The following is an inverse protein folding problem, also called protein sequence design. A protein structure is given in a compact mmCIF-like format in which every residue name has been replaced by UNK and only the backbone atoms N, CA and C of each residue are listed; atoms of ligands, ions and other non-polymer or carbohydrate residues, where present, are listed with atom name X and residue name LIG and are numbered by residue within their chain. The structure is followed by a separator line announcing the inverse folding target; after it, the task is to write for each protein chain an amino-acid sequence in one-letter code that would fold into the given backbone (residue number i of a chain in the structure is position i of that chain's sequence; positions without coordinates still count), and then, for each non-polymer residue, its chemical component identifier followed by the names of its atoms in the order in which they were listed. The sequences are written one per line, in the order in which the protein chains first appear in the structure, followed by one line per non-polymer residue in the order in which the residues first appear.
data_IF_879349004498
#
_entry.id   IF_879349004498
#
_cell.length_a   1.000
_cell.length_b   1.000
_cell.length_c   1.000
_cell.angle_alpha   90.00
_cell.angle_beta   90.00
_cell.angle_gamma   90.00
#
_symmetry.space_group_name_H-M   'P 1'
#
loop_
_entity.id
_entity.type
_entity.pdbx_description
1 polymer ?
#
# COMPACT_ATOMS: atom_id res chain seq x y z
N UNK A 1 -15.70 -16.51 15.56
CA UNK A 1 -14.21 -16.56 15.32
C UNK A 1 -14.02 -15.45 15.07
N UNK A 2 -12.56 -14.75 15.87
CA UNK A 2 -12.56 -13.04 15.69
C UNK A 2 -12.02 -12.70 13.83
N UNK A 3 -12.83 -11.76 13.85
CA UNK A 3 -12.73 -11.49 12.44
C UNK A 3 -10.86 -10.70 12.54
N UNK A 4 -10.17 -10.85 11.21
CA UNK A 4 -9.29 -10.88 11.06
C UNK A 4 -9.16 -9.36 10.47
N UNK A 5 -8.50 -7.95 10.94
CA UNK A 5 -8.22 -6.86 10.00
C UNK A 5 -7.40 -6.42 10.04
N UNK A 6 -6.85 -6.58 8.49
CA UNK A 6 -5.50 -6.36 8.38
C UNK A 6 -5.43 -4.54 7.55
N UNK A 7 -4.44 -3.73 7.57
CA UNK A 7 -4.49 -2.31 7.04
C UNK A 7 -3.49 -2.65 6.50
N UNK A 8 -3.54 -2.32 4.82
CA UNK A 8 -1.93 -2.42 3.91
C UNK A 8 -2.13 -0.89 4.06
N UNK A 9 -0.98 -0.39 3.73
CA UNK A 9 -0.69 1.23 3.36
C UNK A 9 0.59 1.02 2.63
N UNK A 10 0.43 1.06 1.18
CA UNK A 10 1.22 0.56 0.13
C UNK A 10 1.81 1.41 -0.25
N UNK A 11 3.63 2.08 0.32
CA UNK A 11 4.37 3.13 -0.62
C UNK A 11 4.20 4.43 0.38
N UNK A 12 3.47 4.34 1.25
CA UNK A 12 3.61 6.14 1.80
C UNK A 12 4.95 6.21 2.43
N UNK A 13 6.23 6.43 0.79
CA UNK A 13 7.09 6.96 1.16
C UNK A 13 7.75 8.22 1.22
N UNK A 14 8.20 9.35 1.35
CA UNK A 14 8.36 10.53 0.95
C UNK A 14 8.91 10.86 -0.15
N UNK A 15 9.46 10.09 -1.12
CA UNK A 15 9.68 10.10 -2.34
C UNK A 15 8.80 9.77 -3.30
N UNK A 16 7.71 9.18 -2.59
CA UNK A 16 6.41 9.17 -3.73
C UNK A 16 5.38 10.02 -2.96
N UNK A 17 5.27 11.24 -1.87
CA UNK A 17 4.87 12.09 -1.32
C UNK A 17 5.01 13.20 -1.82
N UNK A 18 6.61 13.79 -1.21
CA UNK A 18 7.06 14.82 -1.22
C UNK A 18 8.61 14.87 -2.05
N UNK A 19 8.90 14.27 -2.39
CA UNK A 19 9.98 13.91 -2.93
C UNK A 19 10.34 13.84 -4.21
N UNK A 20 11.28 12.78 -4.92
CA UNK A 20 11.53 13.28 -6.24
C UNK A 20 10.44 12.77 -7.19
N UNK A 21 9.61 11.89 -6.59
CA UNK A 21 8.23 11.52 -7.31
C UNK A 21 6.95 11.73 -6.86
N UNK A 22 7.54 12.64 -5.94
CA UNK A 22 5.66 13.40 -4.58
C UNK A 22 5.23 14.29 -6.27
N UNK A 23 3.79 14.09 -5.81
CA UNK A 23 2.94 15.02 -6.33
C UNK A 23 1.74 15.81 -5.57
N UNK A 24 1.19 16.59 -5.89
CA UNK A 24 -0.07 16.76 -4.60
C UNK A 24 -1.15 16.14 -4.52
N UNK A 25 -0.87 14.99 -5.06
CA UNK A 25 -2.54 13.93 -5.67
C UNK A 25 -1.81 13.15 -4.25
N UNK A 26 -0.54 12.79 -4.04
CA UNK A 26 -0.28 12.03 -3.34
C UNK A 26 0.28 12.81 -1.67
N UNK A 27 0.54 13.56 -2.35
CA UNK A 27 0.79 14.40 -0.77
C UNK A 27 -0.58 15.00 0.05
N UNK A 28 -1.40 14.48 -0.54
CA UNK A 28 -2.88 14.50 0.16
C UNK A 28 -3.16 13.40 0.53
N UNK A 29 -2.91 12.52 -0.25
CA UNK A 29 -3.23 11.29 0.59
C UNK A 29 -3.46 11.07 1.71
N UNK A 30 -1.78 11.52 2.10
CA UNK A 30 -1.38 11.73 3.63
C UNK A 30 -2.39 12.02 5.02
N UNK A 31 -3.15 13.01 4.79
CA UNK A 31 -3.84 13.88 5.39
C UNK A 31 -5.62 12.43 5.40
N UNK A 32 -5.36 11.71 4.40
CA UNK A 32 -6.81 10.96 4.34
C UNK A 32 -6.28 9.22 5.18
N UNK A 33 -5.38 8.89 4.74
CA UNK A 33 -4.90 8.05 5.44
C UNK A 33 -4.74 8.25 7.37
N UNK A 34 -4.38 9.02 7.82
CA UNK A 34 -4.56 9.55 9.06
C UNK A 34 -5.55 9.75 9.63
N UNK A 35 -6.98 10.06 9.39
CA UNK A 35 -7.69 10.50 9.60
C UNK A 35 -8.84 8.81 9.31
N UNK A 36 -8.42 8.42 8.07
CA UNK A 36 -9.31 6.95 8.06
C UNK A 36 -8.69 5.81 9.18
N UNK A 37 -7.24 6.18 9.86
CA UNK A 37 -6.69 5.32 10.96
C UNK A 37 -7.59 5.84 12.11
N UNK A 38 -7.31 6.99 12.26
CA UNK A 38 -7.90 7.61 13.56
C UNK A 38 -9.52 7.74 13.56
N UNK A 39 -9.95 7.27 12.91
CA UNK A 39 -11.78 7.53 12.57
C UNK A 39 -12.30 6.05 12.43
N UNK A 40 -11.45 4.72 12.34
CA UNK A 40 -11.75 3.77 12.09
C UNK A 40 -12.41 3.14 13.39
N UNK A 41 -14.14 2.62 13.28
CA UNK A 41 -14.34 2.04 14.36
C UNK A 41 -14.43 0.35 14.98
N UNK A 42 -12.97 0.02 14.07
CA UNK A 42 -12.57 -0.99 14.33
C UNK A 42 -11.16 -1.03 14.62
N UNK A 43 -10.44 -1.92 15.94
CA UNK A 43 -9.01 -1.77 15.98
C UNK A 43 -8.51 -3.24 14.82
N UNK A 44 -6.82 -2.33 14.51
CA UNK A 44 -6.79 -3.56 12.84
C UNK A 44 -5.54 -4.62 14.33
N UNK A 45 -5.48 -5.83 13.20
CA UNK A 45 -4.87 -6.62 14.14
C UNK A 45 -3.48 -6.45 13.32
N UNK A 46 -3.02 -5.99 12.27
CA UNK A 46 -1.96 -5.74 12.20
C UNK A 46 -1.86 -4.50 10.84
N UNK A 47 -1.26 -3.49 11.25
CA UNK A 47 -1.15 -2.51 10.21
C UNK A 47 0.37 -2.60 9.57
N UNK A 48 0.14 -3.60 8.48
CA UNK A 48 1.50 -3.16 6.99
C UNK A 48 1.53 -2.46 6.61
N UNK A 49 2.97 -1.64 6.49
CA UNK A 49 3.37 -0.74 5.43
C UNK A 49 4.51 -1.25 4.45
N UNK A 50 4.00 -1.46 3.19
CA UNK A 50 5.12 -2.25 2.39
C UNK A 50 5.99 -0.25 1.57
N UNK A 51 7.51 -0.94 1.73
CA UNK A 51 8.55 0.02 1.23
C UNK A 51 9.01 -0.28 -0.35
N UNK A 52 8.75 0.91 -1.33
CA UNK A 52 9.55 0.65 -2.67
C UNK A 52 10.82 0.73 -2.16
N UNK A 53 11.55 -0.75 -2.58
CA UNK A 53 12.97 -0.86 -2.11
C UNK A 53 13.91 -0.92 -3.12
N UNK A 54 14.83 0.07 -3.38
CA UNK A 54 16.64 0.01 -4.75
C UNK A 54 17.46 0.27 -4.24
N UNK A 55 18.34 -0.36 -4.66
CA UNK A 55 20.02 -0.28 -4.12
C UNK A 55 20.27 0.89 -5.37
N UNK A 56 21.66 0.50 -4.55
CA UNK A 56 22.38 2.13 -5.25
C UNK A 56 22.49 2.09 -7.16
N UNK A 57 22.44 0.49 -7.37
CA UNK A 57 22.29 0.38 -8.47
C UNK A 57 21.15 0.22 -9.51
N UNK A 58 20.04 1.40 -9.18
CA UNK A 58 19.18 1.17 -9.75
C UNK A 58 18.56 1.51 -10.90
N UNK A 59 19.82 2.57 -11.45
CA UNK A 59 19.87 2.80 -12.99
C UNK A 59 20.12 1.69 -14.05
N UNK A 60 20.60 0.60 -13.25
CA UNK A 60 21.34 -0.49 -14.37
C UNK A 60 20.08 -1.36 -13.76
N UNK A 61 19.00 -1.34 -13.66
CA UNK A 61 18.00 -2.41 -13.53
C UNK A 61 17.01 -2.00 -14.61
N UNK A 62 15.92 -2.40 -14.51
CA UNK A 62 14.90 -2.70 -15.91
C UNK A 62 14.00 -1.95 -15.57
N UNK A 63 13.72 -1.67 -14.24
CA UNK A 63 13.00 -0.28 -14.25
C UNK A 63 13.84 1.03 -13.95
N UNK A 64 14.97 1.19 -13.64
CA UNK A 64 15.65 2.48 -13.70
C UNK A 64 15.92 2.66 -15.34
N UNK A 65 15.77 1.62 -16.19
CA UNK A 65 16.01 2.46 -17.86
C UNK A 65 15.14 2.53 -18.20
N UNK A 66 13.75 2.30 -17.79
CA UNK A 66 12.27 2.72 -17.94
C UNK A 66 11.73 4.47 -17.35
N UNK A 67 12.26 4.31 -15.99
CA UNK A 67 11.98 5.08 -15.00
C UNK A 67 13.49 6.22 -14.55
N UNK A 68 14.33 6.98 -15.44
CA UNK A 68 15.67 6.69 -15.19
C UNK A 68 15.64 8.12 -13.86
N UNK A 69 14.55 8.08 -12.78
CA UNK A 69 14.79 8.66 -11.82
C UNK A 69 15.07 7.76 -10.44
N UNK A 70 16.30 7.84 -9.90
CA UNK A 70 16.78 7.17 -8.57
C UNK A 70 15.35 7.46 -7.52
N UNK A 71 15.12 6.61 -6.99
CA UNK A 71 13.98 7.01 -6.10
C UNK A 71 13.74 5.46 -4.81
N UNK A 72 13.71 6.28 -3.71
CA UNK A 72 13.46 4.67 -2.68
C UNK A 72 14.67 3.80 -2.28
N UNK A 73 15.92 4.87 -2.70
CA UNK A 73 17.06 3.65 -1.98
C UNK A 73 17.59 3.65 -0.34
N UNK A 74 17.37 2.34 -0.47
CA UNK A 74 17.44 2.01 0.68
C UNK A 74 18.81 2.75 1.87
N UNK A 75 18.08 2.98 2.62
CA UNK A 75 18.58 3.86 3.81
C UNK A 75 18.39 5.59 3.96
N UNK A 76 17.96 6.30 2.23
CA UNK A 76 17.82 7.38 2.02
C UNK A 76 16.60 8.01 3.31
N UNK A 77 16.93 9.08 3.07
CA UNK A 77 15.42 9.99 3.55
C UNK A 77 14.19 9.69 2.96
N UNK A 78 14.43 9.71 1.77
CA UNK A 78 13.08 9.23 0.47
C UNK A 78 12.71 8.57 0.93
N UNK A 79 13.33 6.76 1.08
CA UNK A 79 12.81 5.91 1.53
C UNK A 79 11.90 5.65 2.43
N UNK A 80 12.21 6.55 3.81
CA UNK A 80 11.08 6.66 4.90
C UNK A 80 9.83 6.55 4.09
N UNK A 81 9.25 5.70 5.45
CA UNK A 81 7.74 6.62 5.25
C UNK A 81 7.12 7.25 6.04
N UNK A 82 6.09 8.23 5.46
CA UNK A 82 5.55 9.88 6.50
C UNK A 82 5.57 9.88 7.42
N UNK A 83 6.27 9.87 8.74
CA UNK A 83 6.25 9.56 9.83
C UNK A 83 4.80 10.21 10.53
N UNK A 84 4.17 11.04 10.18
CA UNK A 84 2.91 11.25 10.28
C UNK A 84 1.73 10.36 10.46
N UNK A 85 2.01 9.17 9.82
CA UNK A 85 1.17 7.93 9.13
C UNK A 85 1.80 7.02 10.07
N UNK A 86 3.06 6.89 9.93
CA UNK A 86 3.60 5.94 11.51
C UNK A 86 3.42 6.00 12.73
N UNK A 87 2.96 7.51 12.82
CA UNK A 87 2.82 8.01 13.93
C UNK A 87 1.14 7.67 14.29
N UNK A 88 0.31 8.09 13.48
CA UNK A 88 -1.04 7.29 13.77
C UNK A 88 -1.48 5.76 13.39
N UNK A 89 -0.97 5.17 12.77
CA UNK A 89 -0.68 3.58 13.05
C UNK A 89 -0.40 2.89 14.54
N UNK A 90 0.71 4.18 15.26
CA UNK A 90 1.06 3.35 16.59
C UNK A 90 -0.35 3.29 17.37
N UNK A 91 -0.38 1.95 18.29
CA UNK A 91 -1.57 2.33 19.22
C UNK A 91 -2.92 1.52 18.42
N UNK A 92 -3.04 1.53 17.27
CA UNK A 92 -4.38 1.16 16.52
C UNK A 92 -4.18 0.09 16.02
N UNK A 93 -3.35 -0.58 15.67
CA UNK A 93 -3.10 -2.15 15.86
C UNK A 93 -2.66 -3.18 16.70
N UNK A 94 -2.33 -4.29 16.93
CA UNK A 94 -1.73 -4.99 17.65
C UNK A 94 -0.11 -5.43 17.65
N UNK A 95 -0.29 -5.48 16.23
CA UNK A 95 1.13 -5.12 15.02
C UNK A 95 1.32 -4.33 14.20
N UNK A 96 2.55 -3.91 14.02
CA UNK A 96 2.55 -3.08 12.97
C UNK A 96 4.47 -3.15 12.29
N UNK A 97 4.02 -3.79 10.85
CA UNK A 97 5.15 -4.09 10.48
C UNK A 97 5.83 -3.37 9.30
N UNK A 98 6.79 -3.87 8.45
CA UNK A 98 7.49 -3.43 7.17
C UNK A 98 7.51 -4.55 6.34
N UNK A 99 7.21 -4.25 5.47
CA UNK A 99 7.45 -5.50 3.92
C UNK A 99 8.16 -4.32 2.97
N UNK A 100 9.32 -4.56 2.74
CA UNK A 100 10.18 -4.46 2.12
C UNK A 100 10.46 -5.12 0.45
N UNK A 101 9.90 -4.36 -0.59
CA UNK A 101 9.66 -4.83 -1.71
C UNK A 101 10.49 -4.11 -2.96
N UNK A 102 11.14 -5.02 -3.94
CA UNK A 102 11.58 -4.49 -5.18
C UNK A 102 10.97 -3.99 -6.18
N UNK A 103 9.74 -4.55 -6.33
CA UNK A 103 9.14 -4.32 -7.52
C UNK A 103 7.44 -3.93 -6.99
N UNK A 104 6.67 -3.51 -8.05
CA UNK A 104 5.44 -3.32 -7.53
C UNK A 104 4.08 -3.56 -6.58
N UNK A 105 4.21 -5.18 -7.19
CA UNK A 105 3.58 -5.94 -6.31
C UNK A 105 4.66 -6.73 -5.52
N UNK A 106 4.36 -7.87 -4.03
CA UNK A 106 4.86 -8.17 -3.18
C UNK A 106 4.47 -9.26 -3.17
N UNK A 107 5.61 -10.50 -3.40
CA UNK A 107 5.64 -11.97 -3.54
C UNK A 107 5.75 -11.99 -1.67
N UNK A 108 6.44 -11.03 -1.08
CA UNK A 108 6.47 -11.08 0.60
C UNK A 108 5.21 -10.79 1.26
N UNK A 109 4.65 -9.75 0.99
CA UNK A 109 3.17 -9.87 1.21
C UNK A 109 2.25 -10.90 1.27
N UNK A 110 1.92 -11.43 -0.21
CA UNK A 110 1.48 -12.73 -0.44
C UNK A 110 1.68 -13.58 0.63
N UNK A 111 3.39 -14.29 1.09
CA UNK A 111 3.64 -15.26 2.00
C UNK A 111 3.62 -14.73 3.25
N UNK A 112 3.35 -13.38 3.88
CA UNK A 112 2.98 -13.58 5.28
C UNK A 112 1.24 -13.75 5.44
N UNK A 113 0.47 -13.07 4.24
CA UNK A 113 -0.72 -12.99 4.35
C UNK A 113 -1.05 -15.19 4.46
N UNK A 114 -0.52 -16.10 3.91
CA UNK A 114 -0.21 -17.54 3.92
C UNK A 114 0.14 -17.53 5.66
N UNK A 115 1.28 -17.15 6.09
CA UNK A 115 1.88 -17.52 7.06
C UNK A 115 0.53 -17.21 8.13
N UNK A 116 -0.46 -16.40 8.31
CA UNK A 116 -1.05 -15.87 8.96
C UNK A 116 -2.88 -16.18 8.52
N UNK A 117 -2.62 -16.96 7.66
CA UNK A 117 -3.85 -18.10 7.16
C UNK A 117 -5.03 -17.23 6.49
N UNK A 118 -4.67 -15.79 5.93
CA UNK A 118 -5.46 -14.88 5.57
C UNK A 118 -6.55 -15.09 4.37
N UNK A 119 -7.10 -16.47 3.82
CA UNK A 119 -7.41 -17.23 2.67
C UNK A 119 -8.83 -17.85 3.27
N UNK A 120 -9.37 -16.20 4.34
CA UNK A 120 -10.74 -17.25 5.00
C UNK A 120 -12.06 -15.74 5.16
N UNK A 121 -13.23 -16.67 4.82
CA UNK A 121 -14.40 -15.44 5.34
C UNK A 121 -14.30 -14.50 6.36
N UNK A 122 -13.59 -14.82 6.95
CA UNK A 122 -13.51 -14.28 8.47
C UNK A 122 -12.42 -12.87 8.42
N UNK A 123 -11.54 -12.99 7.20
CA UNK A 123 -10.60 -11.55 7.28
C UNK A 123 -11.13 -10.68 6.08
N UNK A 124 -10.48 -9.60 6.76
CA UNK A 124 -10.66 -8.26 5.72
C UNK A 124 -9.54 -7.28 5.57
N UNK A 125 -8.75 -7.74 4.62
CA UNK A 125 -7.55 -6.80 3.89
C UNK A 125 -7.77 -5.82 3.09
N UNK A 126 -7.57 -4.57 3.92
CA UNK A 126 -7.82 -3.24 3.28
C UNK A 126 -6.44 -2.03 3.21
N UNK A 127 -6.41 -2.25 1.83
CA UNK A 127 -5.89 -1.34 1.15
C UNK A 127 -5.73 0.41 0.91
N UNK A 128 -4.84 1.42 0.96
CA UNK A 128 -4.42 2.48 1.17
C UNK A 128 -3.11 2.51 0.28
N UNK A 129 -2.89 4.00 -0.27
CA UNK A 129 -1.87 4.26 -0.10
C UNK A 129 -1.46 4.58 -2.16
N UNK A 130 -0.12 4.80 -2.42
CA UNK A 130 0.44 5.15 -3.78
C UNK A 130 1.10 4.12 -4.37
N UNK A 131 1.14 4.49 -5.92
CA UNK A 131 0.17 4.89 -6.79
C UNK A 131 -1.08 3.86 -6.93
N UNK A 132 -2.14 4.03 -6.77
CA UNK A 132 -3.60 3.67 -7.35
C UNK A 132 -3.41 2.30 -8.33
N UNK A 133 -3.07 2.87 -9.71
CA UNK A 133 -2.65 2.79 -10.70
C UNK A 133 -1.32 1.37 -11.32
N UNK A 134 -0.44 2.10 -10.12
CA UNK A 134 1.17 0.83 -9.84
C UNK A 134 1.17 0.21 -8.83
N UNK A 135 1.48 0.59 -7.75
CA UNK A 135 1.91 -0.78 -6.39
C UNK A 135 0.75 -0.62 -5.70
N UNK A 136 -0.58 0.01 -5.77
CA UNK A 136 -1.77 -0.64 -5.14
C UNK A 136 -2.65 -1.65 -6.15
N UNK A 137 -2.66 -1.06 -7.17
CA UNK A 137 -3.68 -1.98 -8.15
C UNK A 137 -2.96 -3.58 -7.76
N UNK A 138 -1.21 -3.71 -7.82
CA UNK A 138 -0.58 -4.66 -8.11
C UNK A 138 -0.85 -5.51 -6.86
N UNK A 139 -0.44 -5.13 -5.76
CA UNK A 139 -0.79 -5.45 -4.24
C UNK A 139 -2.26 -6.06 -4.07
N UNK A 140 -2.89 -5.29 -4.56
CA UNK A 140 -4.10 -5.99 -4.77
C UNK A 140 -4.95 -7.00 -5.39
N UNK A 141 -4.05 -6.94 -6.54
CA UNK A 141 -4.82 -8.34 -7.71
C UNK A 141 -3.92 -9.34 -7.16
N UNK A 142 -2.93 -9.09 -6.81
CA UNK A 142 -1.77 -10.37 -5.54
C UNK A 142 -2.34 -11.04 -4.67
N UNK A 143 -2.74 -9.92 -3.80
CA UNK A 143 -3.85 -10.36 -2.37
C UNK A 143 -4.90 -11.36 -3.10
N UNK A 144 -5.83 -10.34 -3.68
CA UNK A 144 -7.35 -11.27 -4.22
C UNK A 144 -6.93 -12.26 -5.04
N UNK A 145 -5.87 -13.17 -5.53
CA UNK A 145 -5.01 -14.04 -6.09
C UNK A 145 -5.05 -15.60 -5.24
N UNK A 146 -4.54 -14.83 -4.29
CA UNK A 146 -3.89 -15.81 -2.84
C UNK A 146 -4.84 -15.89 -1.92
N UNK A 147 -5.47 -14.66 -1.60
CA UNK A 147 -6.66 -14.91 -0.13
C UNK A 147 -7.97 -14.59 -0.90
N UNK A 148 -8.65 -15.43 -1.79
CA UNK A 148 -9.64 -15.52 -2.91
C UNK A 148 -11.03 -15.55 -1.78
N UNK A 149 -11.05 -16.36 -1.01
CA UNK A 149 -12.32 -16.25 0.09
C UNK A 149 -12.18 -14.63 1.14
N UNK A 150 -10.96 -14.23 1.12
CA UNK A 150 -11.06 -13.05 2.10
C UNK A 150 -11.84 -11.85 1.44
N UNK A 151 -12.01 -11.21 2.74
CA UNK A 151 -12.80 -9.81 1.94
C UNK A 151 -11.62 -8.42 1.37
N UNK A 152 -11.76 -8.38 0.41
CA UNK A 152 -10.19 -7.42 0.16
C UNK A 152 -11.28 -6.20 -0.61
N UNK A 153 -10.07 -5.29 -0.07
CA UNK A 153 -11.13 -3.98 -0.06
C UNK A 153 -9.85 -2.81 -0.45
N UNK A 154 -10.67 -1.87 -1.34
CA UNK A 154 -9.48 -0.46 -1.19
C UNK A 154 -10.23 0.96 -0.79
N UNK A 155 -9.78 1.76 0.48
CA UNK A 155 -10.05 2.74 0.62
C UNK A 155 -9.90 3.51 -0.81
N UNK A 156 -10.42 4.35 -1.96
CA UNK A 156 -10.54 4.58 -2.58
C UNK A 156 -9.83 6.42 -2.77
N UNK A 157 -10.56 7.30 -1.28
CA UNK A 157 -10.25 8.66 -1.11
C UNK A 157 -8.62 8.47 -0.68
N UNK A 158 -8.36 7.27 0.05
CA UNK A 158 -7.03 6.93 0.79
C UNK A 158 -5.78 6.74 -0.17
N UNK A 159 -6.27 6.78 -1.61
CA UNK A 159 -5.05 6.12 -2.52
C UNK A 159 -5.26 7.41 -3.55
N UNK A 160 -3.66 7.44 -3.95
CA UNK A 160 -4.02 8.50 -5.07
C UNK A 160 -3.14 8.07 -6.20
N UNK A 161 -2.80 8.48 -7.46
CA UNK A 161 -2.29 8.50 -8.50
C UNK A 161 -1.10 9.54 -9.19
N UNK A 162 -0.62 9.69 -9.73
CA UNK A 162 0.08 10.58 -10.71
C UNK A 162 -0.70 11.65 -11.33
N UNK A 163 -2.30 11.23 -12.02
CA UNK A 163 -3.16 11.61 -12.20
C UNK A 163 -4.85 11.19 -11.65
N UNK A 164 -5.70 11.97 -12.07
CA UNK A 164 -7.10 11.32 -11.49
C UNK A 164 -7.48 10.55 -12.79
N UNK A 165 -7.34 10.70 -13.67
CA UNK A 165 -7.73 9.84 -14.77
C UNK A 165 -6.89 8.48 -14.57
N UNK A 166 -5.66 8.18 -14.09
CA UNK A 166 -5.05 6.61 -13.88
C UNK A 166 -5.50 6.24 -12.81
N UNK A 167 -5.64 7.41 -11.63
CA UNK A 167 -6.44 6.92 -10.07
C UNK A 167 -8.20 6.10 -10.81
N UNK A 168 -8.48 7.01 -11.23
CA UNK A 168 -10.29 6.15 -11.43
C UNK A 168 -9.89 4.97 -12.67
N UNK A 169 -9.22 4.98 -13.37
CA UNK A 169 -9.29 4.13 -14.62
C UNK A 169 -8.73 2.50 -13.38
N UNK A 170 -7.76 2.46 -12.41
CA UNK A 170 -7.16 1.41 -11.51
C UNK A 170 -8.10 1.11 -10.54
N UNK A 171 -9.38 2.03 -10.03
CA UNK A 171 -10.06 2.04 -9.62
C UNK A 171 -11.42 0.94 -10.20
N UNK A 172 -11.66 1.49 -11.12
CA UNK A 172 -13.09 0.62 -11.99
C UNK A 172 -12.33 -0.70 -12.60
N UNK A 173 -10.85 -0.93 -12.79
CA UNK A 173 -10.46 -2.22 -13.05
C UNK A 173 -10.77 -3.02 -12.23
N UNK A 174 -10.13 -2.70 -10.81
CA UNK A 174 -10.45 -3.48 -9.33
C UNK A 174 -11.23 -3.61 -9.21
N UNK A 175 -12.75 -3.11 -9.56
CA UNK A 175 -13.62 -3.57 -9.84
C UNK A 175 -14.28 -4.93 -10.15
N UNK A 176 -13.30 -5.08 -11.22
CA UNK A 176 -13.75 -5.84 -12.31
C UNK A 176 -13.54 -7.23 -12.09
N UNK A 177 -12.15 -7.44 -10.97
CA UNK A 177 -11.91 -8.88 -9.88
C UNK A 177 -12.37 -8.81 -8.95
N UNK A 178 -13.63 -8.26 -8.58
CA UNK A 178 -14.54 -7.94 -7.40
C UNK A 178 -13.94 -7.65 -6.12
N UNK A 179 -12.87 -6.52 -6.17
CA UNK A 179 -12.40 -5.95 -4.91
C UNK A 179 -13.44 -4.55 -4.72
N UNK A 180 -13.74 -4.58 -3.31
CA UNK A 180 -14.83 -3.48 -2.93
C UNK A 180 -14.06 -2.13 -2.77
N UNK A 181 -14.67 -1.82 -3.34
CA UNK A 181 -14.52 0.22 -3.28
C UNK A 181 -15.33 0.76 -2.03
N UNK A 182 -14.35 0.82 -1.22
CA UNK A 182 -15.23 2.06 0.31
C UNK A 182 -14.19 3.05 -0.01
#
# INVERSE_FOLDING_TARGET
MANNNILCIIDMQKDFTTGVLGNERCAAAIGKIIDYINNSPVRFDEIIFTRDTHQQNYMDTQEGRKLPVPHCIEGTDGWQVVPEIEAAAAGKADKVIYIDKPTFGSTALEKHFEELGCNSADTTITFTGVCTGICVISNVACTKAHCYEAKVQVVADCCACVTEDTHNTAIEAMKTFQIDII
#
